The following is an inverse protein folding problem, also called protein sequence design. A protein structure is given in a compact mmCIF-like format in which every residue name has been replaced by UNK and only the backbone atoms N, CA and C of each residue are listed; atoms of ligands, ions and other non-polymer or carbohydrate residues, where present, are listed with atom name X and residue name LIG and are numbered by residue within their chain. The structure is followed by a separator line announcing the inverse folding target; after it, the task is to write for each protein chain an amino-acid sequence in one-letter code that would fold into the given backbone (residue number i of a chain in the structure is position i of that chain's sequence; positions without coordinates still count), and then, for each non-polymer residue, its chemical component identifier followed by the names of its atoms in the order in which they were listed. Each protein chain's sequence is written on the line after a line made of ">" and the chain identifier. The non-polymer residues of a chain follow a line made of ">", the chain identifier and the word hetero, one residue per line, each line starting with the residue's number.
data_IF_298105522371
#
_entry.id   IF_298105522371
#
_cell.length_a   1.000
_cell.length_b   1.000
_cell.length_c   1.000
_cell.angle_alpha   90.00
_cell.angle_beta   90.00
_cell.angle_gamma   90.00
#
_symmetry.space_group_name_H-M   'P 1'
#
loop_
_entity.id
_entity.type
_entity.pdbx_description
1 polymer ?
#
# COMPACT_ATOMS: atom_id res chain seq x y z
N UNK A 1 -6.46 -28.10 -2.21
CA UNK A 1 -7.04 -26.87 -1.10
C UNK A 1 -5.97 -26.25 -0.52
N UNK A 2 -5.89 -24.98 -1.54
CA UNK A 2 -4.96 -23.90 -0.81
C UNK A 2 -5.13 -23.60 0.29
N UNK A 3 -4.07 -23.87 1.15
CA UNK A 3 -4.43 -23.08 2.84
C UNK A 3 -3.91 -22.07 2.43
N UNK A 4 -4.84 -20.84 2.29
CA UNK A 4 -4.71 -19.62 2.73
C UNK A 4 -3.84 -19.44 4.12
N UNK A 5 -2.59 -19.43 4.03
CA UNK A 5 -2.07 -19.13 5.39
C UNK A 5 -2.18 -17.80 5.76
N UNK A 6 -2.76 -17.51 7.19
CA UNK A 6 -3.27 -16.55 7.82
C UNK A 6 -2.52 -15.45 7.40
N UNK A 7 -2.84 -14.10 6.74
CA UNK A 7 -1.76 -13.08 6.74
C UNK A 7 -1.74 -12.28 8.20
N UNK A 8 -0.67 -12.92 8.92
CA UNK A 8 -0.35 -12.04 10.36
C UNK A 8 -0.21 -10.99 9.83
N UNK A 9 -1.03 -9.74 10.24
CA UNK A 9 -0.93 -8.16 9.98
C UNK A 9 -0.25 -7.67 11.46
N UNK A 10 -0.11 -9.13 12.07
CA UNK A 10 0.46 -8.32 13.51
C UNK A 10 1.75 -9.55 13.44
N UNK A 11 3.13 -8.92 12.95
CA UNK A 11 4.39 -9.29 13.12
C UNK A 11 4.62 -9.87 14.94
N UNK A 12 4.57 -11.07 15.12
CA UNK A 12 5.13 -11.53 17.00
C UNK A 12 6.38 -11.40 17.95
N UNK A 13 7.47 -10.77 16.18
CA UNK A 13 9.00 -10.42 16.96
C UNK A 13 9.58 -9.21 16.05
N UNK A 14 9.18 -8.29 15.55
CA UNK A 14 9.36 -7.44 14.98
C UNK A 14 11.49 -6.84 14.91
N UNK A 15 11.63 -6.55 14.50
CA UNK A 15 13.29 -6.06 14.28
C UNK A 15 13.26 -4.45 14.68
N UNK A 16 13.46 -3.96 15.30
CA UNK A 16 13.64 -2.65 15.66
C UNK A 16 15.04 -2.11 14.79
N UNK A 17 14.53 -0.58 14.27
CA UNK A 17 15.36 -0.62 12.65
C UNK A 17 17.14 0.04 13.08
N UNK A 18 17.83 -0.92 13.43
CA UNK A 18 19.49 -0.89 13.78
C UNK A 18 20.08 0.12 12.38
N UNK A 19 21.19 0.04 11.48
CA UNK A 19 21.62 0.31 10.00
C UNK A 19 21.20 -0.49 9.62
N UNK A 20 20.69 0.91 8.80
CA UNK A 20 19.57 0.01 7.38
C UNK A 20 20.85 0.68 6.08
N UNK A 21 20.82 -0.71 4.88
CA UNK A 21 21.19 -0.35 4.18
C UNK A 21 20.16 0.31 2.72
N UNK A 22 19.85 0.90 2.01
CA UNK A 22 19.39 1.38 1.27
C UNK A 22 20.01 1.36 -0.86
N UNK A 23 19.08 0.92 -1.48
CA UNK A 23 19.04 0.51 -2.96
C UNK A 23 18.48 1.03 -3.51
N UNK A 24 19.01 1.53 -4.89
CA UNK A 24 18.26 2.28 -5.82
C UNK A 24 18.23 1.22 -7.47
N UNK A 25 17.08 0.77 -7.59
CA UNK A 25 16.75 0.34 -9.20
C UNK A 25 16.37 1.09 -9.97
N UNK A 26 16.19 1.46 -10.92
CA UNK A 26 15.70 2.07 -11.97
C UNK A 26 16.38 3.55 -12.36
N UNK A 27 15.38 4.30 -13.27
CA UNK A 27 15.76 5.56 -13.21
C UNK A 27 15.77 6.79 -12.20
N UNK A 28 16.41 7.65 -12.05
CA UNK A 28 16.66 8.65 -10.72
C UNK A 28 15.43 9.63 -10.93
N UNK A 29 14.82 10.10 -12.28
CA UNK A 29 13.17 10.47 -12.52
C UNK A 29 12.57 9.39 -12.73
N UNK A 30 11.23 9.16 -11.91
CA UNK A 30 10.39 8.15 -12.77
C UNK A 30 9.22 8.82 -12.52
N UNK A 31 8.24 7.79 -12.88
CA UNK A 31 6.31 8.46 -12.81
C UNK A 31 6.64 8.23 -10.95
N UNK A 32 6.81 6.86 -10.78
CA UNK A 32 5.97 6.03 -9.50
C UNK A 32 7.66 6.09 -8.99
N UNK A 33 8.11 6.23 -7.93
CA UNK A 33 9.38 5.81 -6.83
C UNK A 33 8.00 4.86 -5.70
N UNK A 34 8.59 3.46 -5.67
CA UNK A 34 7.99 2.93 -4.49
C UNK A 34 9.16 2.23 -3.44
N UNK A 35 8.59 2.58 -2.12
CA UNK A 35 9.42 1.90 -0.87
C UNK A 35 9.14 0.23 -1.06
N UNK A 36 10.06 -0.65 -1.16
CA UNK A 36 9.80 -2.16 0.08
C UNK A 36 10.88 -1.78 0.95
N UNK A 37 10.29 -2.59 1.70
CA UNK A 37 11.07 -2.30 2.96
C UNK A 37 11.44 -4.43 3.27
N UNK A 38 13.01 -4.50 3.23
CA UNK A 38 13.18 -6.00 3.07
C UNK A 38 13.16 -6.40 4.55
N UNK A 39 12.85 -7.51 5.09
CA UNK A 39 13.18 -8.11 6.39
C UNK A 39 11.89 -7.51 7.70
N UNK A 40 12.12 -7.80 8.75
CA UNK A 40 11.03 -8.14 9.50
C UNK A 40 10.56 -6.36 10.54
N UNK A 41 9.66 -5.69 9.61
CA UNK A 41 9.71 -4.37 10.00
C UNK A 41 8.42 -4.30 11.13
N UNK A 42 9.23 -3.48 12.09
CA UNK A 42 8.21 -2.95 13.17
C UNK A 42 6.72 -2.80 13.36
N UNK A 43 7.09 -1.32 11.88
CA UNK A 43 5.73 0.05 11.73
C UNK A 43 5.82 0.94 12.75
N UNK A 44 6.72 1.32 13.57
CA UNK A 44 6.17 1.75 14.81
C UNK A 44 7.06 3.60 14.20
N UNK A 45 6.51 4.46 14.90
CA UNK A 45 6.90 5.77 14.04
C UNK A 45 7.99 6.05 14.04
N UNK A 46 9.00 5.99 15.26
CA UNK A 46 10.25 6.11 14.73
C UNK A 46 11.02 5.15 14.01
N UNK A 47 10.86 4.04 13.77
CA UNK A 47 11.24 3.23 12.58
C UNK A 47 10.81 3.78 11.42
N UNK A 48 9.40 4.10 11.21
CA UNK A 48 9.18 4.34 9.77
C UNK A 48 9.51 5.87 9.64
N UNK A 49 10.11 6.87 10.48
CA UNK A 49 10.72 7.98 10.39
C UNK A 49 12.00 8.00 10.09
N UNK A 50 12.68 7.12 10.72
CA UNK A 50 14.32 7.22 10.04
C UNK A 50 14.57 6.28 8.76
N UNK A 51 13.49 5.56 8.67
CA UNK A 51 13.37 5.07 7.06
C UNK A 51 13.44 6.67 5.85
N UNK A 52 12.32 7.10 6.50
CA UNK A 52 11.84 8.41 5.70
C UNK A 52 13.03 8.92 5.50
N UNK A 53 13.69 9.63 6.58
CA UNK A 53 14.95 10.31 6.47
C UNK A 53 16.30 10.22 5.56
N UNK A 54 16.26 8.51 5.64
CA UNK A 54 17.03 7.67 4.83
C UNK A 54 16.65 7.90 2.81
N UNK A 55 15.38 8.31 3.04
CA UNK A 55 14.84 8.49 1.53
C UNK A 55 15.22 9.37 1.17
N UNK A 56 14.99 10.29 2.25
CA UNK A 56 15.55 11.80 1.46
C UNK A 56 16.33 12.32 1.12
N UNK A 57 17.58 11.29 1.86
CA UNK A 57 18.94 11.57 1.46
C UNK A 57 19.03 11.03 0.13
N UNK A 58 18.50 10.67 -0.08
CA UNK A 58 18.54 10.05 -2.33
C UNK A 58 18.06 11.22 -3.40
N UNK A 59 19.16 10.98 -3.91
CA UNK A 59 18.58 12.11 -5.49
C UNK A 59 17.86 10.99 -6.22
N UNK A 60 16.79 11.42 -6.21
CA UNK A 60 15.50 10.88 -7.50
C UNK A 60 14.77 12.29 -7.59
N UNK A 61 13.42 11.93 -8.27
CA UNK A 61 12.99 12.92 -8.35
C UNK A 61 11.65 12.08 -9.34
N UNK A 62 10.29 11.75 -8.28
CA UNK A 62 9.33 11.25 -9.01
C UNK A 62 7.99 11.69 -8.84
N UNK A 63 7.00 11.62 -9.51
CA UNK A 63 5.87 12.57 -9.55
C UNK A 63 4.78 11.71 -8.32
N UNK A 64 4.87 9.69 -7.64
CA UNK A 64 4.23 9.58 -7.05
C UNK A 64 5.56 9.16 -5.97
N UNK A 65 5.13 9.48 -4.63
CA UNK A 65 5.85 8.58 -3.59
C UNK A 65 5.35 7.26 -3.02
N UNK A 66 5.76 6.30 -2.58
CA UNK A 66 4.59 4.84 -2.27
C UNK A 66 5.09 4.34 -1.36
N UNK A 67 4.98 4.54 -0.41
CA UNK A 67 4.92 3.60 1.08
C UNK A 67 4.25 2.42 1.23
N UNK A 68 4.55 1.29 1.89
CA UNK A 68 4.15 0.06 2.14
C UNK A 68 2.46 0.37 2.56
N UNK A 69 1.27 -0.62 2.66
CA UNK A 69 -0.10 -0.14 3.75
C UNK A 69 0.87 -0.31 5.54
N UNK A 70 0.11 0.19 5.98
CA UNK A 70 0.49 0.23 7.22
C UNK A 70 1.78 0.54 7.85
N UNK A 71 2.71 1.13 7.18
CA UNK A 71 3.64 1.96 6.73
C UNK A 71 3.99 2.37 8.97
N UNK A 72 3.26 2.93 9.12
CA UNK A 72 3.59 3.68 10.62
C UNK A 72 2.01 3.14 11.12
N UNK A 73 1.82 2.65 12.47
CA UNK A 73 0.49 1.68 13.12
C UNK A 73 0.67 3.00 14.11
N UNK A 74 -0.51 3.56 14.02
CA UNK A 74 -0.92 4.21 14.85
C UNK A 74 -2.17 3.99 16.26
N UNK A 75 -2.00 4.39 17.89
CA UNK A 75 -3.01 4.26 18.78
C UNK A 75 -4.77 4.35 18.03
N UNK A 76 -5.49 3.15 18.68
CA UNK A 76 -6.55 3.43 18.32
C UNK A 76 -7.14 3.60 19.48
N UNK A 77 -7.98 4.76 18.86
CA UNK A 77 -8.69 6.15 19.58
C UNK A 77 -10.44 6.28 18.71
N UNK A 78 -10.73 5.34 18.01
CA UNK A 78 -12.05 6.07 16.99
C UNK A 78 -13.38 5.13 17.11
N UNK A 79 -14.14 6.11 16.65
CA UNK A 79 -15.52 5.13 16.69
C UNK A 79 -16.23 5.32 15.21
N UNK A 80 -15.13 6.17 14.28
CA UNK A 80 -15.34 6.17 12.89
C UNK A 80 -14.29 6.40 11.51
N UNK A 81 -14.65 6.09 10.93
CA UNK A 81 -14.05 6.43 9.56
C UNK A 81 -13.18 7.83 9.31
N UNK A 82 -13.98 8.77 10.01
CA UNK A 82 -13.46 10.29 9.66
C UNK A 82 -12.38 10.64 10.60
N UNK A 83 -12.54 10.39 12.04
CA UNK A 83 -12.09 10.38 13.10
C UNK A 83 -10.51 10.06 12.76
N UNK A 84 -10.76 8.70 12.46
CA UNK A 84 -9.04 8.00 12.01
C UNK A 84 -8.74 8.55 10.78
N UNK A 85 -9.35 8.99 10.15
CA UNK A 85 -9.05 9.58 8.67
C UNK A 85 -7.87 11.16 9.26
N UNK A 86 -8.75 12.19 10.14
CA UNK A 86 -8.31 13.43 10.52
C UNK A 86 -6.82 12.76 11.78
N UNK A 87 -7.03 12.18 12.55
CA UNK A 87 -5.81 11.34 13.44
C UNK A 87 -4.27 11.08 12.03
N UNK A 88 -4.88 10.26 11.27
CA UNK A 88 -4.15 9.35 10.44
C UNK A 88 -3.32 10.65 9.27
N UNK A 89 -3.91 11.85 9.06
CA UNK A 89 -3.50 12.89 8.42
C UNK A 89 -2.41 13.48 9.39
N UNK A 90 -2.76 13.84 10.77
CA UNK A 90 -1.81 14.43 11.56
C UNK A 90 -0.31 13.55 11.94
N UNK A 91 -0.93 12.03 11.76
CA UNK A 91 0.66 11.20 12.12
C UNK A 91 1.30 11.31 10.85
N UNK A 92 0.69 11.09 9.38
CA UNK A 92 1.79 11.43 8.35
C UNK A 92 2.31 12.90 8.28
N UNK A 93 1.54 13.82 8.73
CA UNK A 93 1.76 15.39 8.93
C UNK A 93 3.59 15.25 9.67
N UNK A 94 3.18 14.30 10.60
CA UNK A 94 4.48 14.14 11.78
C UNK A 94 5.48 13.45 10.93
N UNK A 95 5.05 12.68 10.54
CA UNK A 95 6.30 11.77 9.53
C UNK A 95 7.14 12.28 8.86
N UNK A 96 6.54 13.28 7.94
CA UNK A 96 7.24 14.07 7.08
C UNK A 96 7.69 14.93 7.33
N UNK A 97 7.86 15.97 8.91
CA UNK A 97 8.14 16.92 9.42
C UNK A 97 9.69 16.72 9.42
N UNK A 98 10.38 17.80 8.47
CA UNK A 98 11.68 17.50 8.49
C UNK A 98 12.01 17.18 7.41
N UNK A 99 10.84 16.03 6.89
CA UNK A 99 12.21 15.27 5.77
C UNK A 99 11.47 15.60 4.04
N UNK A 100 12.30 15.81 3.61
CA UNK A 100 12.04 16.24 1.88
C UNK A 100 12.30 15.30 1.19
N UNK A 101 10.92 14.74 0.61
CA UNK A 101 10.92 13.41 -0.42
C UNK A 101 10.66 14.50 -2.07
N UNK A 102 12.05 14.16 -2.87
CA UNK A 102 11.65 14.42 -4.07
C UNK A 102 10.65 14.17 -4.71
N UNK A 103 9.37 13.88 -4.40
CA UNK A 103 8.35 13.64 -5.22
C UNK A 103 7.35 14.77 -5.41
N UNK A 104 6.08 14.95 -6.44
CA UNK A 104 5.51 15.94 -6.49
C UNK A 104 4.43 15.34 -5.21
N UNK A 105 3.92 14.23 -4.67
CA UNK A 105 2.87 13.43 -4.00
C UNK A 105 3.06 12.08 -3.70
N UNK A 106 3.30 11.94 -2.22
CA UNK A 106 3.72 11.18 -1.27
C UNK A 106 2.50 10.14 -0.43
N UNK A 107 2.14 9.23 -0.50
CA UNK A 107 1.54 8.33 -0.30
C UNK A 107 1.77 7.50 0.55
N UNK A 108 1.01 7.55 2.04
CA UNK A 108 1.84 7.07 3.60
C UNK A 108 0.61 6.32 3.94
N UNK A 109 1.08 4.82 4.02
CA UNK A 109 -0.10 3.93 4.34
C UNK A 109 0.23 4.10 6.27
N UNK A 110 -1.23 4.30 6.46
CA UNK A 110 -1.46 4.29 8.02
C UNK A 110 -2.47 2.91 8.07
N UNK A 111 -2.04 2.82 9.63
CA UNK A 111 -2.89 1.23 10.07
C UNK A 111 -3.28 1.71 11.30
N UNK A 112 -4.46 1.57 11.88
CA UNK A 112 -4.83 1.25 13.49
C UNK A 112 -5.53 0.34 13.76
N UNK A 113 -5.46 -0.25 14.64
CA UNK A 113 -6.36 -1.62 15.04
C UNK A 113 -6.83 -1.44 16.86
N UNK A 114 -7.69 -1.69 16.92
CA UNK A 114 -8.17 -1.84 18.78
C UNK A 114 -7.40 -2.97 19.06
N UNK A 115 -7.41 -4.20 18.54
CA UNK A 115 -7.05 -5.72 19.05
C UNK A 115 -6.06 -6.32 17.56
N UNK A 116 -5.30 -7.17 18.27
CA UNK A 116 -4.36 -8.19 17.37
C UNK A 116 -5.84 -9.03 16.36
N UNK A 117 -6.81 -9.00 17.15
CA UNK A 117 -7.89 -9.81 16.30
C UNK A 117 -8.81 -8.81 15.59
N UNK A 118 -8.53 -9.47 13.57
CA UNK A 118 -9.03 -8.40 13.00
C UNK A 118 -10.25 -8.75 12.99
N UNK A 119 -11.62 -9.49 13.61
CA UNK A 119 -12.89 -9.03 13.81
C UNK A 119 -13.03 -7.99 15.06
N UNK A 120 -12.51 -7.55 15.20
CA UNK A 120 -12.98 -6.09 16.29
C UNK A 120 -12.04 -5.29 15.11
N UNK A 121 -12.58 -4.04 15.69
CA UNK A 121 -12.54 -2.54 15.05
C UNK A 121 -11.35 -2.10 14.37
N UNK A 122 -11.05 -2.14 13.18
CA UNK A 122 -9.84 -1.35 12.88
C UNK A 122 -10.05 -0.72 11.26
N UNK A 123 -8.83 -0.07 11.03
CA UNK A 123 -8.45 0.85 9.48
C UNK A 123 -7.46 0.42 8.89
N UNK A 124 -7.58 0.62 7.89
CA UNK A 124 -6.07 0.63 6.83
C UNK A 124 -6.47 1.49 5.54
N UNK A 125 -5.41 2.98 6.01
CA UNK A 125 -5.56 4.26 5.38
C UNK A 125 -4.40 4.43 4.49
N UNK A 126 -4.86 5.22 3.08
CA UNK A 126 -3.82 5.65 2.58
C UNK A 126 -3.98 7.08 2.29
N UNK A 127 -2.98 7.73 2.47
CA UNK A 127 -3.12 9.28 2.96
C UNK A 127 -1.88 10.28 1.73
N UNK A 128 -2.68 10.58 0.63
CA UNK A 128 -1.76 11.09 -0.06
C UNK A 128 -1.59 12.75 0.31
N UNK A 129 -0.22 12.99 0.47
CA UNK A 129 0.11 13.67 1.29
C UNK A 129 1.13 14.74 0.43
N UNK A 130 0.89 16.05 0.15
CA UNK A 130 1.24 17.43 -0.68
C UNK A 130 0.57 17.19 -2.31
N UNK A 131 0.70 18.17 -3.30
CA UNK A 131 -0.31 19.60 -2.32
C UNK A 131 -1.46 19.29 -1.67
N UNK A 132 -1.88 20.66 -0.83
CA UNK A 132 -3.23 19.98 -0.28
C UNK A 132 -4.16 21.06 -1.34
N UNK A 133 -5.54 20.90 -1.12
CA UNK A 133 -5.88 19.58 0.35
C UNK A 133 -5.41 18.24 -0.19
N UNK A 134 -4.93 17.37 0.72
CA UNK A 134 -4.47 16.17 0.93
C UNK A 134 -5.85 15.08 1.08
N UNK A 135 -5.72 14.26 -0.25
CA UNK A 135 -6.40 13.46 -0.01
C UNK A 135 -6.11 12.01 0.73
N UNK A 136 -7.06 11.35 0.92
CA UNK A 136 -7.37 10.10 2.10
C UNK A 136 -8.21 9.13 1.15
N UNK A 137 -8.12 7.97 1.65
CA UNK A 137 -8.84 6.61 0.89
C UNK A 137 -8.12 5.92 2.01
N UNK A 138 -8.85 4.21 1.94
CA UNK A 138 -8.88 3.27 2.73
C UNK A 138 -9.11 2.00 2.62
N UNK A 139 -8.84 1.06 2.99
CA UNK A 139 -9.22 -0.69 2.14
C UNK A 139 -10.69 -0.74 2.27
N UNK A 140 -11.81 -0.46 1.41
CA UNK A 140 -12.68 -1.43 0.81
C UNK A 140 -13.40 -2.58 0.89
N UNK A 141 -12.03 -3.11 0.47
CA UNK A 141 -12.62 -5.02 0.27
C UNK A 141 -11.35 -5.48 0.95
N UNK A 142 -12.03 -6.12 2.46
CA UNK A 142 -11.67 -6.76 3.17
C UNK A 142 -11.42 -8.34 2.83
N UNK A 143 -10.37 -8.66 3.43
CA UNK A 143 -9.96 -11.03 3.73
C UNK A 143 -10.99 -11.10 4.52
N UNK A 144 -10.89 -12.57 4.39
CA UNK A 144 -11.99 -13.15 4.92
C UNK A 144 -12.01 -12.51 6.91
N UNK A 145 -11.13 -12.60 7.11
CA UNK A 145 -10.93 -12.78 8.43
C UNK A 145 -11.23 -10.98 8.71
N UNK A 146 -10.88 -9.89 8.40
CA UNK A 146 -11.39 -9.11 8.57
C UNK A 146 -12.55 -8.20 8.63
N UNK A 147 -13.58 -8.80 9.68
CA UNK A 147 -15.03 -8.48 9.86
C UNK A 147 -15.01 -7.46 10.43
N UNK A 148 -14.09 -6.76 11.19
CA UNK A 148 -14.05 -6.12 11.93
C UNK A 148 -13.83 -4.28 11.24
N UNK A 149 -13.00 -4.12 9.90
CA UNK A 149 -12.98 -3.39 8.97
C UNK A 149 -13.70 -2.24 8.69
N UNK A 150 -13.33 -0.94 9.34
CA UNK A 150 -13.93 0.57 8.70
C UNK A 150 -13.92 0.41 7.57
N UNK A 151 -14.54 0.46 6.36
CA UNK A 151 -14.02 0.47 5.20
C UNK A 151 -14.30 1.71 4.42
N UNK A 152 -13.03 2.41 4.13
CA UNK A 152 -13.99 3.62 2.72
C UNK A 152 -14.68 3.49 2.27
N UNK A 153 -15.12 5.31 1.43
CA UNK A 153 -15.74 4.93 0.53
C UNK A 153 -15.16 4.66 -0.93
N UNK A 154 -15.82 3.84 -1.99
CA UNK A 154 -14.85 3.37 -3.19
C UNK A 154 -14.52 5.05 -4.17
N UNK A 155 -15.39 5.94 -4.07
CA UNK A 155 -15.01 7.19 -4.68
C UNK A 155 -13.50 7.48 -4.34
N UNK A 156 -13.42 7.56 -2.69
CA UNK A 156 -12.22 8.29 -2.19
C UNK A 156 -11.02 7.23 -3.29
N UNK A 157 -11.16 6.33 -4.19
CA UNK A 157 -9.69 5.92 -4.32
C UNK A 157 -9.56 6.10 -6.00
N UNK A 158 -9.88 7.28 -6.56
CA UNK A 158 -10.12 7.78 -7.86
C UNK A 158 -9.82 9.16 -7.53
N UNK A 159 -8.41 9.60 -7.70
CA UNK A 159 -7.78 10.57 -7.29
C UNK A 159 -7.73 11.61 -8.80
N UNK A 160 -8.26 12.91 -9.83
CA UNK A 160 -7.87 13.39 -10.52
C UNK A 160 -6.46 14.54 -9.66
N UNK A 161 -5.44 13.89 -9.63
CA UNK A 161 -4.28 14.84 -9.74
C UNK A 161 -3.33 15.69 -11.13
N UNK A 162 -2.35 15.38 -11.47
CA UNK A 162 -2.06 15.86 -12.83
C UNK A 162 -2.53 14.62 -14.04
N UNK A 163 -2.88 13.61 -13.21
CA UNK A 163 -3.42 12.61 -14.33
C UNK A 163 -4.40 11.91 -12.86
N UNK A 164 -5.17 10.90 -14.01
CA UNK A 164 -6.38 10.24 -13.58
C UNK A 164 -5.69 8.88 -12.71
N UNK A 165 -5.44 8.65 -11.10
CA UNK A 165 -5.15 8.12 -10.20
C UNK A 165 -5.97 6.93 -9.57
N UNK A 166 -5.73 5.58 -9.63
CA UNK A 166 -6.37 4.78 -8.77
C UNK A 166 -5.38 4.62 -7.59
N UNK A 167 -6.06 4.52 -6.07
CA UNK A 167 -4.93 4.01 -5.11
C UNK A 167 -5.44 2.97 -4.65
N UNK A 168 -5.16 1.58 -4.12
CA UNK A 168 -5.76 0.56 -3.64
C UNK A 168 -5.05 -0.28 -2.67
N UNK A 169 -5.57 -0.35 -1.41
CA UNK A 169 -4.94 -0.49 -0.69
C UNK A 169 -5.27 -2.32 -0.10
N UNK A 170 -3.76 -3.14 -0.18
CA UNK A 170 -3.54 -4.30 -0.13
C UNK A 170 -4.29 -5.08 -0.74
N UNK A 171 -5.37 -5.42 -0.39
CA UNK A 171 -6.82 -6.75 -0.65
C UNK A 171 -7.40 -6.20 -1.47
N UNK A 172 -7.45 -4.50 -1.96
CA UNK A 172 -8.09 -4.23 -2.63
C UNK A 172 -8.09 -4.46 -4.25
N UNK A 173 -6.54 -4.99 -4.30
CA UNK A 173 -6.34 -5.32 -5.59
C UNK A 173 -6.10 -6.53 -6.20
N UNK A 174 -7.40 -7.34 -5.21
CA UNK A 174 -7.87 -8.82 -5.46
C UNK A 174 -9.04 -8.56 -6.20
N UNK A 175 -10.22 -7.33 -5.85
CA UNK A 175 -11.15 -7.06 -6.62
C UNK A 175 -10.74 -7.21 -7.92
N UNK A 176 -9.52 -7.34 -9.04
CA UNK A 176 -9.83 -7.49 -9.76
C UNK A 176 -8.87 -9.25 -10.48
N UNK A 177 -9.22 -10.10 -9.23
CA UNK A 177 -8.83 -11.26 -9.59
C UNK A 177 -9.52 -12.09 -9.93
N UNK A 178 -9.87 -12.62 -11.41
CA UNK A 178 -11.32 -13.35 -11.83
C UNK A 178 -11.17 -14.85 -11.20
N UNK A 179 -10.22 -15.22 -9.99
CA UNK A 179 -10.73 -16.67 -9.71
C UNK A 179 -11.68 -16.16 -8.21
N UNK A 180 -12.05 -15.09 -7.80
CA UNK A 180 -12.45 -15.12 -6.87
C UNK A 180 -13.50 -14.72 -7.42
N UNK A 181 -13.88 -14.56 -8.88
CA UNK A 181 -15.48 -14.28 -9.14
C UNK A 181 -16.59 -14.98 -9.09
N UNK A 182 -16.31 -16.72 -9.08
CA UNK A 182 -17.26 -17.78 -8.83
C UNK A 182 -17.54 -17.89 -7.86
N UNK A 183 -16.81 -17.28 -6.41
CA UNK A 183 -16.72 -17.21 -5.24
C UNK A 183 -18.00 -16.34 -4.46
N UNK A 184 -17.60 -14.96 -5.14
CA UNK A 184 -17.56 -13.71 -4.09
C UNK A 184 -19.67 -13.78 -4.35
N UNK A 185 -19.96 -13.89 -3.38
CA UNK A 185 -21.47 -13.39 -3.07
C UNK A 185 -22.06 -12.38 -2.33
N UNK A 186 -23.42 -11.81 -2.49
CA UNK A 186 -24.00 -10.50 -1.76
C UNK A 186 -22.92 -9.29 -1.97
N UNK A 187 -22.77 -8.83 -0.88
CA UNK A 187 -21.77 -7.61 -0.80
C UNK A 187 -20.63 -7.18 -1.32
N UNK A 188 -19.73 -8.58 -1.36
CA UNK A 188 -18.78 -8.81 -1.63
C UNK A 188 -18.36 -8.82 -3.54
N UNK A 189 -19.78 -9.28 -4.08
CA UNK A 189 -20.07 -9.38 -5.58
C UNK A 189 -19.93 -8.08 -5.82
N UNK A 190 -21.26 -7.03 -5.05
CA UNK A 190 -21.32 -6.34 -5.38
C UNK A 190 -20.17 -4.98 -4.90
N UNK A 191 -19.51 -4.28 -4.62
CA UNK A 191 -18.46 -4.14 -4.38
C UNK A 191 -16.96 -4.23 -5.91
N UNK A 192 -17.02 -5.61 -6.05
CA UNK A 192 -16.42 -6.12 -7.37
C UNK A 192 -16.64 -5.63 -8.34
N UNK A 193 -18.34 -5.17 -8.57
CA UNK A 193 -18.87 -4.94 -9.68
C UNK A 193 -18.50 -3.49 -9.92
N UNK A 194 -19.25 -3.00 -8.65
CA UNK A 194 -19.03 -1.20 -8.82
C UNK A 194 -17.84 -0.69 -8.81
N UNK A 195 -16.79 -1.30 -7.88
CA UNK A 195 -14.97 -0.91 -8.33
C UNK A 195 -14.98 -1.35 -9.20
N UNK A 196 -14.83 -2.05 -10.12
CA UNK A 196 -14.61 -2.08 -11.48
C UNK A 196 -15.26 -1.49 -12.55
N UNK A 197 -16.54 -1.05 -12.17
CA UNK A 197 -17.37 -0.06 -13.16
C UNK A 197 -16.35 1.15 -13.10
N UNK A 198 -16.21 1.69 -11.92
CA UNK A 198 -15.74 2.78 -11.39
C UNK A 198 -14.26 2.85 -12.19
N UNK A 199 -13.73 1.71 -11.90
CA UNK A 199 -12.26 1.95 -13.12
C UNK A 199 -12.39 2.32 -13.96
N UNK A 200 -13.50 1.54 -15.17
CA UNK A 200 -13.88 1.75 -16.46
C UNK A 200 -14.23 2.95 -16.78
N UNK A 201 -14.86 3.99 -16.26
CA UNK A 201 -15.14 5.14 -15.99
C UNK A 201 -14.25 5.98 -15.91
N UNK A 202 -13.67 6.02 -14.64
CA UNK A 202 -12.63 6.75 -14.82
C UNK A 202 -11.62 6.96 -15.29
N UNK A 203 -11.53 5.46 -15.91
CA UNK A 203 -10.08 5.52 -16.94
C UNK A 203 -8.36 5.97 -16.45
N UNK A 204 -8.31 5.48 -15.41
CA UNK A 204 -6.85 5.37 -14.48
C UNK A 204 -5.81 5.85 -15.52
N UNK A 205 -4.78 6.36 -15.58
CA UNK A 205 -3.73 6.34 -16.08
C UNK A 205 -2.39 5.70 -15.66
N UNK A 206 -2.95 5.90 -13.44
CA UNK A 206 -1.85 4.92 -12.73
C UNK A 206 -2.26 4.70 -11.89
N UNK A 207 -2.44 3.61 -11.18
CA UNK A 207 -2.83 2.78 -10.23
C UNK A 207 -1.23 2.37 -9.00
N UNK A 208 -1.66 2.84 -8.02
CA UNK A 208 -0.84 2.77 -6.63
C UNK A 208 -0.92 1.62 -5.29
N UNK A 209 -0.04 0.59 -5.70
CA UNK A 209 -0.79 -0.15 -4.43
C UNK A 209 0.30 -0.20 -2.96
N UNK A 210 -0.79 -0.36 -2.72
CA UNK A 210 -0.59 -0.28 -0.64
C UNK A 210 -0.22 -1.57 -0.47
N UNK A 211 0.80 -2.60 -0.70
CA UNK A 211 0.95 -3.78 0.34
C UNK A 211 1.22 -3.69 1.17
N UNK A 212 0.11 -4.89 2.39
CA UNK A 212 1.85 -4.81 3.13
C UNK A 212 2.57 -5.43 3.69
N UNK A 213 2.54 -7.11 2.72
CA UNK A 213 3.67 -7.45 2.93
C UNK A 213 3.34 -8.05 1.58
N UNK A 214 4.85 -8.74 0.29
CA UNK A 214 4.28 -8.74 -0.79
C UNK A 214 6.23 -9.22 -1.00
N UNK A 215 6.00 -11.02 -0.52
CA UNK A 215 7.18 -12.10 -0.92
C UNK A 215 7.51 -12.62 -1.89
N UNK A 216 6.34 -12.45 -2.45
CA UNK A 216 6.10 -13.15 -3.92
C UNK A 216 5.18 -12.54 -5.11
N UNK A 217 5.87 -12.09 -6.07
CA UNK A 217 5.10 -11.48 -7.05
C UNK A 217 3.38 -12.17 -7.71
N UNK A 218 3.81 -13.18 -7.32
CA UNK A 218 2.26 -14.18 -7.71
C UNK A 218 0.43 -14.23 -6.75
N UNK A 219 0.83 -13.45 -5.79
CA UNK A 219 -0.02 -13.11 -4.86
C UNK A 219 -1.04 -12.12 -5.72
N UNK A 220 -0.02 -11.08 -6.99
CA UNK A 220 -0.61 -10.18 -7.21
C UNK A 220 -0.79 -9.74 -8.91
N UNK A 221 0.00 -10.53 -9.46
CA UNK A 221 0.14 -11.06 -10.47
C UNK A 221 -1.38 -11.08 -11.73
N UNK A 222 -1.87 -12.05 -11.09
CA UNK A 222 -3.48 -12.06 -11.86
C UNK A 222 -4.06 -10.75 -11.45
N UNK A 223 -4.15 -10.08 -10.69
CA UNK A 223 -5.23 -9.17 -10.70
C UNK A 223 -4.51 -7.76 -11.46
N UNK A 224 -2.98 -7.43 -11.26
CA UNK A 224 -2.46 -6.56 -11.89
C UNK A 224 -2.68 -6.56 -14.01
N UNK A 225 -2.53 -7.56 -14.24
CA UNK A 225 -3.32 -8.23 -15.70
C UNK A 225 -4.70 -8.49 -15.76
N UNK A 226 -5.41 -7.99 -15.06
CA UNK A 226 -6.76 -8.03 -15.26
C UNK A 226 -7.52 -6.19 -14.80
N UNK A 227 -6.77 -5.82 -14.19
CA UNK A 227 -6.89 -4.07 -14.04
C UNK A 227 -6.32 -3.57 -15.16
N UNK A 228 -5.15 -4.34 -16.12
CA UNK A 228 -4.19 -3.64 -16.90
C UNK A 228 -5.52 -3.89 -18.49
N UNK A 229 -6.47 -4.62 -18.08
CA UNK A 229 -7.46 -5.51 -19.13
C UNK A 229 -8.28 -4.39 -19.58
N UNK A 230 -8.76 -3.91 -18.38
CA UNK A 230 -10.07 -3.16 -18.08
C UNK A 230 -10.21 -1.61 -18.13
N UNK A 231 -8.88 -1.55 -17.65
CA UNK A 231 -7.99 -0.50 -17.80
C UNK A 231 -7.10 0.78 -18.75
N UNK A 232 -6.94 2.17 -18.19
CA UNK A 232 -5.94 2.40 -19.47
C UNK A 232 -4.54 2.56 -18.57
N UNK A 233 -4.78 1.67 -17.46
CA UNK A 233 -3.02 1.63 -16.64
C UNK A 233 -2.09 2.08 -17.48
N UNK A 234 -1.56 2.99 -17.88
CA UNK A 234 0.20 2.62 -18.16
C UNK A 234 1.35 2.76 -16.95
N UNK A 235 1.14 3.33 -15.90
CA UNK A 235 2.10 2.84 -14.85
C UNK A 235 1.44 2.35 -13.70
N UNK A 236 1.95 1.39 -12.73
CA UNK A 236 1.59 0.47 -11.70
C UNK A 236 2.64 0.30 -11.01
N UNK A 237 2.58 -0.21 -9.52
CA UNK A 237 3.50 -0.08 -8.76
C UNK A 237 3.01 -0.56 -7.30
N UNK A 238 3.27 -1.97 -7.15
CA UNK A 238 2.95 -2.02 -5.55
C UNK A 238 4.29 -1.87 -4.46
N UNK A 239 3.89 -1.20 -3.61
CA UNK A 239 5.04 -1.03 -2.62
C UNK A 239 4.43 -2.37 -1.16
N UNK A 240 5.58 -2.65 -0.71
CA UNK A 240 5.37 -3.93 0.34
C UNK A 240 6.50 -3.78 1.65
N UNK A 241 5.88 -4.83 2.78
CA UNK A 241 7.43 -5.31 3.14
C UNK A 241 7.65 -6.57 2.55
N UNK A 242 8.69 -6.54 2.38
CA UNK A 242 9.19 -7.99 1.31
C UNK A 242 10.10 -8.29 2.79
N UNK A 243 9.01 -9.60 3.32
CA UNK A 243 9.20 -10.35 4.78
C UNK A 243 8.05 -11.62 4.47
N UNK A 244 8.52 -12.67 4.99
CA UNK A 244 7.61 -13.75 5.24
C UNK A 244 8.26 -14.77 6.32
N UNK A 245 8.01 -15.15 7.63
CA UNK A 245 7.74 -15.88 8.82
C UNK A 245 7.99 -17.29 7.75
N UNK A 246 9.14 -18.13 8.04
CA UNK A 246 9.75 -19.09 7.18
C UNK A 246 10.17 -19.40 5.82
N UNK A 247 10.51 -17.96 5.56
CA UNK A 247 11.46 -17.34 4.11
C UNK A 247 10.18 -16.93 3.11
N UNK A 248 10.69 -16.19 2.39
CA UNK A 248 10.41 -15.03 1.28
C UNK A 248 9.92 -16.57 -0.10
N UNK A 249 8.89 -16.10 -0.94
CA UNK A 249 8.41 -16.82 -1.57
C UNK A 249 9.39 -17.15 -3.22
N UNK A 250 9.40 -16.23 -3.17
CA UNK A 250 10.21 -15.40 -4.29
C UNK A 250 11.59 -14.18 -4.19
N UNK A 251 12.43 -14.42 -5.41
CA UNK A 251 13.60 -13.31 -5.50
C UNK A 251 12.85 -11.74 -5.13
N UNK A 252 13.57 -10.84 -4.63
CA UNK A 252 13.21 -9.46 -4.30
C UNK A 252 13.16 -9.01 -5.87
N UNK A 253 13.99 -8.95 -7.14
CA UNK A 253 14.34 -8.73 -8.01
C UNK A 253 13.13 -8.91 -9.10
N UNK A 254 12.71 -10.17 -8.79
CA UNK A 254 11.52 -10.65 -9.28
C UNK A 254 10.36 -9.97 -8.98
N UNK A 255 10.16 -10.44 -7.86
CA UNK A 255 8.79 -9.68 -7.12
C UNK A 255 8.86 -8.08 -7.32
N UNK A 256 9.88 -6.96 -7.35
CA UNK A 256 9.93 -5.75 -8.12
C UNK A 256 9.78 -5.98 -9.56
N UNK A 257 10.31 -6.78 -10.48
CA UNK A 257 10.15 -6.36 -12.10
C UNK A 257 8.62 -7.27 -12.21
N UNK A 258 7.90 -7.82 -11.18
CA UNK A 258 6.36 -8.22 -11.63
C UNK A 258 5.46 -7.66 -11.12
N UNK A 259 5.52 -6.83 -10.17
CA UNK A 259 4.87 -5.98 -9.77
C UNK A 259 4.62 -4.45 -9.65
N UNK A 260 5.71 -4.15 -10.70
CA UNK A 260 5.81 -2.49 -11.57
C UNK A 260 5.59 -2.61 -12.76
N UNK A 261 4.87 -1.42 -13.57
CA UNK A 261 5.39 -1.60 -15.05
C UNK A 261 5.47 -0.02 -15.08
N UNK A 262 5.99 0.34 -16.19
CA UNK A 262 6.16 1.65 -16.74
C UNK A 262 7.40 2.40 -16.04
N UNK A 263 7.65 3.91 -16.06
CA UNK A 263 8.58 4.09 -15.56
C UNK A 263 8.01 4.26 -13.59
N UNK A 264 8.92 3.11 -13.08
CA UNK A 264 8.89 2.99 -11.76
C UNK A 264 10.43 2.84 -11.43
N UNK A 265 10.69 3.35 -10.30
CA UNK A 265 12.10 3.60 -9.08
C UNK A 265 11.55 2.77 -8.21
N UNK A 266 12.63 1.87 -8.20
CA UNK A 266 11.88 0.80 -7.05
C UNK A 266 13.28 0.80 -5.52
N UNK A 267 12.99 1.93 -4.53
CA UNK A 267 13.79 2.14 -3.37
C UNK A 267 13.58 0.72 -2.61
N UNK A 268 14.67 0.33 -1.98
CA UNK A 268 14.50 -0.64 -1.36
C UNK A 268 15.40 -0.80 0.37
N UNK A 269 14.70 -0.24 1.36
CA UNK A 269 15.10 -0.42 2.13
C UNK A 269 15.47 -1.77 3.42
N UNK A 270 17.10 -2.47 3.61
CA UNK A 270 17.05 -3.70 3.67
C UNK A 270 17.51 -3.23 5.38
N UNK A 271 16.43 -3.93 6.48
CA UNK A 271 16.01 -3.88 7.85
C UNK A 271 17.26 -5.26 8.19
N UNK A 272 17.30 -6.28 7.45
CA UNK A 272 17.69 -7.46 8.22
C UNK A 272 19.06 -6.96 8.92
N UNK A 273 19.92 -6.32 8.43
CA UNK A 273 21.62 -6.51 9.34
C UNK A 273 21.03 -6.38 10.64
#
# INVERSE_FOLDING_TARGET
>A
MVKHHKELLFNPHPAKVGEVEIQMFGAERAKIARLFIAGNFSRRFDDAKKILEKVSEMDFKADYFLTPSGFVKIPWKFSGFDEALKDGKRWAARLLEGVEINAKQIFIGVDSYSSSNLAKPHVELSIACSPDPWHCTGKVYPTVSQKGLIRADIDSHFLELDERVVVLCCHDLTIFNPRSDSSAKGWRKEIKEEFREGVVDFKPEVALHHSHYTDTPFTWIASWRNLEKISDVRHYATSGVYYREGGVRAEIERTLELTGKGSVLDVVVDISC
#
